data_IF_786936305602
#
_entry.id   IF_786936305602
#
_cell.length_a   1.000
_cell.length_b   1.000
_cell.length_c   1.000
_cell.angle_alpha   90.00
_cell.angle_beta   90.00
_cell.angle_gamma   90.00
#
_symmetry.space_group_name_H-M   'P 1'
#
loop_
_entity.id
_entity.type
_entity.pdbx_description
1 polymer ?
#
# COMPACT_ATOMS: atom_id res chain seq x y z
N UNK A 1 -14.29 11.12 11.28
CA UNK A 1 -13.84 11.43 12.90
C UNK A 1 -12.65 11.78 12.98
N UNK A 2 -11.73 12.49 13.80
CA UNK A 2 -10.67 13.10 13.72
C UNK A 2 -9.68 11.96 13.75
N UNK A 3 -8.22 11.68 13.64
CA UNK A 3 -7.06 10.89 13.66
C UNK A 3 -7.21 10.19 15.32
N UNK A 4 -7.03 9.32 15.87
CA UNK A 4 -6.60 9.11 16.90
C UNK A 4 -5.06 8.30 17.34
N UNK A 5 -4.88 8.66 18.44
CA UNK A 5 -4.19 8.14 18.86
C UNK A 5 -3.74 6.20 19.74
N UNK A 6 -4.31 6.11 19.02
CA UNK A 6 -5.06 4.41 19.10
C UNK A 6 -4.40 3.21 18.34
N UNK A 7 -4.09 2.10 18.38
CA UNK A 7 -4.03 0.94 16.97
C UNK A 7 -5.01 1.28 15.70
N UNK A 8 -4.68 1.71 14.97
CA UNK A 8 -5.16 1.15 13.56
C UNK A 8 -4.96 -0.51 13.00
N UNK A 9 -6.48 -0.69 12.32
CA UNK A 9 -5.84 -2.25 12.19
C UNK A 9 -6.05 -1.99 10.48
N UNK A 10 -5.22 -3.08 10.17
CA UNK A 10 -5.11 -2.96 8.32
C UNK A 10 -5.88 -4.31 8.28
N UNK A 11 -6.60 -4.34 7.09
CA UNK A 11 -7.92 -5.70 6.35
C UNK A 11 -8.43 -5.27 5.59
N UNK A 12 -8.31 -6.52 5.15
CA UNK A 12 -9.48 -6.23 3.41
C UNK A 12 -10.89 -6.54 3.97
N UNK A 13 -11.71 -6.07 3.41
CA UNK A 13 -13.54 -6.21 3.46
C UNK A 13 -13.91 -7.87 3.60
N UNK A 14 -13.17 -8.80 3.24
CA UNK A 14 -13.45 -10.16 2.91
C UNK A 14 -12.32 -11.08 4.01
N UNK A 15 -11.50 -10.52 4.91
CA UNK A 15 -10.58 -11.46 5.77
C UNK A 15 -10.71 -11.23 7.29
N UNK A 16 -11.87 -11.10 7.67
CA UNK A 16 -12.54 -11.08 8.82
C UNK A 16 -13.79 -11.71 9.15
N UNK A 17 -14.03 -12.21 7.74
CA UNK A 17 -15.14 -12.38 7.95
C UNK A 17 -15.82 -12.78 6.62
N UNK A 18 -17.07 -12.27 5.88
CA UNK A 18 -16.91 -12.50 4.19
C UNK A 18 -16.83 -11.28 3.49
N UNK A 19 -17.46 -9.82 4.54
CA UNK A 19 -18.01 -8.90 3.66
C UNK A 19 -18.13 -7.93 4.81
N UNK A 20 -18.57 -6.85 4.45
CA UNK A 20 -17.81 -5.31 5.23
C UNK A 20 -19.04 -5.36 6.62
N UNK A 21 -20.24 -5.80 6.59
CA UNK A 21 -21.12 -6.36 7.66
C UNK A 21 -20.34 -7.43 8.65
N UNK A 22 -19.81 -8.84 7.87
CA UNK A 22 -19.34 -9.30 8.92
C UNK A 22 -17.86 -8.86 9.81
N UNK A 23 -17.32 -8.37 8.72
CA UNK A 23 -16.14 -7.74 9.49
C UNK A 23 -16.63 -6.82 10.44
N UNK A 24 -17.57 -5.79 10.20
CA UNK A 24 -17.96 -5.18 11.37
C UNK A 24 -18.59 -5.47 12.64
N UNK A 25 -19.30 -6.58 12.54
CA UNK A 25 -19.84 -7.68 13.62
C UNK A 25 -18.81 -8.18 14.36
N UNK A 26 -17.63 -8.28 13.54
CA UNK A 26 -16.41 -9.67 14.17
C UNK A 26 -15.33 -8.19 14.71
N UNK A 27 -15.37 -7.15 14.06
CA UNK A 27 -14.41 -6.13 14.93
C UNK A 27 -15.14 -5.77 16.57
N UNK A 28 -16.05 -5.58 16.22
CA UNK A 28 -17.08 -4.92 17.72
C UNK A 28 -17.18 -6.06 18.76
N UNK A 29 -17.21 -7.95 18.19
CA UNK A 29 -17.03 -8.55 18.90
C UNK A 29 -15.97 -9.05 19.54
N UNK A 30 -14.72 -9.51 18.34
CA UNK A 30 -13.13 -9.71 18.98
C UNK A 30 -12.35 -9.24 19.27
N UNK A 31 -12.36 -7.73 19.03
CA UNK A 31 -11.34 -6.76 18.83
C UNK A 31 -11.97 -5.78 20.18
N UNK A 32 -12.67 -5.16 19.85
CA UNK A 32 -13.70 -4.24 20.64
C UNK A 32 -12.52 -2.76 20.74
N UNK A 33 -12.31 -2.49 22.23
CA UNK A 33 -11.38 -1.21 22.04
C UNK A 33 -10.15 -1.13 21.31
N UNK A 34 -9.56 -2.23 21.22
CA UNK A 34 -8.43 -2.42 21.67
C UNK A 34 -7.95 -1.77 19.99
N UNK A 35 -9.11 -1.31 19.19
CA UNK A 35 -8.69 -0.94 17.88
C UNK A 35 -9.57 0.73 17.92
N UNK A 36 -8.65 1.53 17.17
CA UNK A 36 -9.01 3.08 17.36
C UNK A 36 -9.78 3.05 15.82
N UNK A 37 -9.26 2.98 14.70
CA UNK A 37 -9.47 3.33 13.33
C UNK A 37 -9.04 1.79 12.22
N UNK A 38 -9.48 1.82 11.51
CA UNK A 38 -9.64 0.65 10.19
C UNK A 38 -9.15 1.39 9.06
N UNK A 39 -8.02 1.14 8.09
CA UNK A 39 -7.39 1.09 7.40
C UNK A 39 -7.97 -0.26 6.62
N UNK A 40 -9.09 0.55 5.70
CA UNK A 40 -9.87 -1.02 4.77
C UNK A 40 -9.56 -0.60 3.27
N UNK A 41 -8.28 -1.75 3.12
CA UNK A 41 -7.89 -2.41 2.11
C UNK A 41 -8.64 -2.23 0.55
N UNK A 42 -8.08 -1.81 -0.48
CA UNK A 42 -9.17 -1.09 -1.55
C UNK A 42 -10.66 -2.68 -1.75
N UNK A 43 -11.81 -1.71 -1.57
CA UNK A 43 -13.36 -2.20 -1.56
C UNK A 43 -14.01 -2.13 -2.89
N UNK A 44 -13.18 -1.45 -3.38
CA UNK A 44 -14.11 -0.82 -4.90
C UNK A 44 -13.75 -2.35 -5.81
N UNK A 45 -14.94 -2.13 -6.85
CA UNK A 45 -14.52 -2.86 -8.23
C UNK A 45 -13.62 -2.71 -9.01
N UNK A 46 -12.49 -4.03 -8.87
CA UNK A 46 -11.42 -4.30 -9.12
C UNK A 46 -11.26 -4.92 -10.43
N UNK A 47 -10.04 -4.77 -11.65
CA UNK A 47 -9.60 -5.98 -12.48
C UNK A 47 -8.26 -6.92 -12.23
N UNK A 48 -7.93 -6.16 -10.81
CA UNK A 48 -6.50 -7.04 -10.65
C UNK A 48 -5.77 -6.27 -9.26
N UNK A 49 -5.08 -7.18 -9.21
CA UNK A 49 -4.08 -6.57 -7.90
C UNK A 49 -4.89 -6.90 -6.17
N UNK A 50 -5.44 -7.78 -6.27
CA UNK A 50 -6.49 -7.81 -5.08
C UNK A 50 -7.03 -6.52 -4.73
N UNK A 51 -7.51 -5.67 -5.53
CA UNK A 51 -8.28 -4.37 -5.63
C UNK A 51 -7.36 -3.05 -5.92
N UNK A 52 -6.44 -3.18 -5.93
CA UNK A 52 -5.52 -2.19 -6.46
C UNK A 52 -5.42 -1.69 -8.23
N UNK A 53 -6.19 -2.52 -8.81
CA UNK A 53 -6.60 -2.16 -10.04
C UNK A 53 -7.94 -1.44 -10.40
N UNK A 54 -8.95 -0.09 -9.33
CA UNK A 54 -9.88 -0.41 -9.32
C UNK A 54 -10.23 0.58 -10.73
N UNK A 55 -11.65 -0.38 -10.94
CA UNK A 55 -12.54 -0.03 -11.98
C UNK A 55 -13.01 1.26 -11.86
N UNK A 56 -13.36 1.89 -10.86
CA UNK A 56 -14.13 3.14 -10.25
C UNK A 56 -13.89 3.35 -8.76
N UNK A 57 -14.32 4.22 -8.21
CA UNK A 57 -14.57 4.90 -7.17
C UNK A 57 -15.72 5.52 -6.58
N UNK A 58 -17.10 5.36 -7.45
CA UNK A 58 -18.27 5.60 -7.32
C UNK A 58 -18.75 4.43 -6.76
N UNK A 59 -18.68 3.18 -6.66
CA UNK A 59 -19.39 2.43 -5.81
C UNK A 59 -18.41 1.42 -4.76
N UNK A 60 -18.98 0.77 -4.03
CA UNK A 60 -18.07 -0.60 -3.21
C UNK A 60 -18.48 -1.80 -4.39
N UNK A 61 -17.69 -2.95 -4.07
CA UNK A 61 -17.80 -3.89 -4.83
C UNK A 61 -18.74 -5.09 -4.15
N UNK A 62 -19.98 -5.06 -4.92
CA UNK A 62 -21.14 -5.99 -4.52
C UNK A 62 -20.96 -7.09 -3.51
N UNK A 63 -19.36 -7.74 -3.73
CA UNK A 63 -19.18 -8.68 -3.17
C UNK A 63 -19.20 -8.65 -1.64
N UNK A 64 -18.63 -7.38 -1.39
CA UNK A 64 -18.07 -6.92 -0.18
C UNK A 64 -19.27 -6.07 0.53
N UNK A 65 -20.14 -5.30 -0.39
CA UNK A 65 -21.83 -5.00 0.69
C UNK A 65 -21.85 -3.43 0.20
N UNK A 66 -22.06 -2.19 0.50
CA UNK A 66 -22.06 -0.62 -0.03
C UNK A 66 -21.76 0.09 0.82
N UNK A 67 -21.64 0.93 0.29
CA UNK A 67 -21.37 2.80 1.15
C UNK A 67 -22.29 2.82 2.48
N UNK A 68 -23.25 1.83 2.81
CA UNK A 68 -23.73 2.17 3.95
C UNK A 68 -23.19 0.83 4.85
N UNK A 69 -22.79 -0.06 4.44
CA UNK A 69 -21.86 -1.20 5.09
C UNK A 69 -20.60 -0.38 5.65
N UNK A 70 -19.59 0.63 5.03
CA UNK A 70 -18.56 1.15 4.95
C UNK A 70 -18.86 2.19 6.03
N UNK A 71 -20.46 3.27 5.68
CA UNK A 71 -20.68 3.78 6.57
C UNK A 71 -20.68 3.77 8.58
N UNK A 72 -21.33 2.85 8.22
CA UNK A 72 -21.45 1.89 9.51
C UNK A 72 -20.53 1.45 10.64
N UNK A 73 -19.53 1.41 9.70
CA UNK A 73 -18.01 0.54 10.19
C UNK A 73 -17.63 1.82 10.78
N UNK A 74 -17.49 3.17 9.98
CA UNK A 74 -17.67 4.62 10.29
C UNK A 74 -17.89 5.18 11.18
N UNK A 75 -19.13 4.96 11.84
CA UNK A 75 -19.86 5.19 12.95
C UNK A 75 -18.73 4.91 14.67
N UNK A 76 -17.78 3.74 14.44
CA UNK A 76 -17.15 2.94 15.67
C UNK A 76 -15.75 3.44 15.56
N UNK A 77 -15.33 3.88 13.80
CA UNK A 77 -13.75 3.55 13.79
C UNK A 77 -13.68 5.07 12.82
N UNK A 78 -12.29 5.76 13.18
CA UNK A 78 -11.89 6.25 11.79
C UNK A 78 -11.18 5.34 10.94
N UNK A 79 -11.69 6.11 9.77
CA UNK A 79 -11.90 4.85 8.31
C UNK A 79 -10.57 5.32 7.72
N UNK A 80 -9.52 4.53 7.31
CA UNK A 80 -8.37 4.86 6.19
C UNK A 80 -8.65 3.90 4.92
N UNK A 81 -8.41 5.10 3.96
CA UNK A 81 -9.00 4.36 2.30
C UNK A 81 -7.95 4.58 1.46
N UNK A 82 -8.06 3.47 0.67
CA UNK A 82 -6.56 3.79 -0.41
C UNK A 82 -6.94 4.24 -1.88
N UNK A 83 -6.13 5.70 -2.20
CA UNK A 83 -6.34 6.24 -3.79
C UNK A 83 -5.38 6.25 -4.40
N UNK A 84 -5.68 5.00 -5.68
CA UNK A 84 -4.41 5.20 -6.00
C UNK A 84 -4.64 6.30 -7.26
N UNK A 85 -3.68 7.22 -6.81
CA UNK A 85 -3.46 8.30 -7.18
C UNK A 85 -2.68 8.61 -8.63
N UNK A 86 -1.83 7.38 -8.79
CA UNK A 86 -0.91 6.90 -10.12
C UNK A 86 -2.04 6.30 -11.45
N UNK A 87 -2.90 5.60 -11.08
CA UNK A 87 -3.50 4.66 -12.19
C UNK A 87 -4.53 4.30 -11.75
N UNK A 88 -5.11 3.95 -12.87
CA UNK A 88 -6.80 3.38 -12.62
C UNK A 88 -6.92 2.01 -14.06
N UNK A 89 -7.97 1.17 -13.70
CA UNK A 89 -7.75 0.37 -14.42
C UNK A 89 -8.06 0.46 -15.93
N UNK A 90 -7.86 -0.29 -16.72
CA UNK A 90 -8.14 -0.16 -18.28
C UNK A 90 -9.16 -0.80 -18.53
N UNK A 91 -10.55 -1.57 -17.32
CA UNK A 91 -11.66 -1.66 -17.63
C UNK A 91 -12.77 -0.56 -16.87
N UNK A 92 -12.00 0.67 -16.79
CA UNK A 92 -12.55 1.73 -16.19
C UNK A 92 -13.39 2.37 -17.24
N UNK A 93 -14.53 3.28 -16.77
CA UNK A 93 -15.66 3.65 -17.78
C UNK A 93 -14.68 4.94 -18.52
N UNK A 94 -13.71 5.61 -18.36
CA UNK A 94 -12.58 6.13 -18.81
C UNK A 94 -11.94 5.72 -19.88
N UNK A 95 -11.66 4.56 -19.55
CA UNK A 95 -10.49 3.95 -20.42
C UNK A 95 -11.42 3.69 -21.74
N UNK A 96 -12.24 2.84 -21.23
CA UNK A 96 -13.41 2.58 -22.22
C UNK A 96 -14.16 3.52 -23.68
N UNK A 97 -14.44 4.42 -22.85
CA UNK A 97 -14.78 5.91 -23.49
C UNK A 97 -13.72 6.37 -24.46
N UNK A 98 -11.98 6.43 -23.86
CA UNK A 98 -11.08 7.08 -24.52
C UNK A 98 -11.26 6.00 -26.01
N UNK A 99 -11.07 4.44 -25.29
CA UNK A 99 -10.99 3.52 -26.50
C UNK A 99 -12.40 3.92 -27.26
N UNK A 100 -13.40 4.28 -27.11
CA UNK A 100 -14.66 4.28 -28.26
C UNK A 100 -14.01 5.50 -29.07
N UNK A 101 -14.27 6.50 -28.70
CA UNK A 101 -14.26 7.92 -29.24
C UNK A 101 -12.71 8.33 -29.31
N UNK A 102 -11.63 7.76 -29.05
CA UNK A 102 -10.33 8.62 -29.15
C UNK A 102 -10.55 9.80 -28.98
N UNK A 103 -10.27 10.73 -30.28
CA UNK A 103 -9.73 12.12 -29.99
C UNK A 103 -10.77 12.66 -29.63
N UNK A 104 -11.77 12.26 -29.70
CA UNK A 104 -13.34 12.69 -29.13
C UNK A 104 -13.76 12.88 -27.85
N UNK A 105 -12.86 11.61 -26.83
CA UNK A 105 -12.99 11.34 -26.08
C UNK A 105 -13.12 12.69 -24.80
N UNK A 106 -13.94 12.52 -23.71
CA UNK A 106 -13.45 14.10 -22.63
C UNK A 106 -12.38 13.53 -21.57
N UNK A 107 -11.86 12.14 -21.79
CA UNK A 107 -11.05 11.47 -21.19
C UNK A 107 -9.67 11.13 -21.81
N UNK A 108 -9.68 11.65 -23.05
CA UNK A 108 -8.36 11.83 -23.52
C UNK A 108 -6.65 11.98 -23.03
N UNK A 109 -7.00 13.33 -22.29
CA UNK A 109 -5.96 13.74 -21.40
C UNK A 109 -5.92 12.86 -20.43
N UNK A 110 -7.04 12.28 -20.06
CA UNK A 110 -6.80 11.43 -18.25
C UNK A 110 -5.62 10.71 -18.26
N UNK A 111 -5.17 9.95 -19.14
CA UNK A 111 -3.93 9.25 -19.34
C UNK A 111 -3.18 9.46 -19.99
N UNK A 112 -1.58 9.16 -19.33
CA UNK A 112 -0.33 9.73 -19.90
C UNK A 112 -0.16 8.49 -21.06
N UNK A 113 -0.02 9.12 -21.83
CA UNK A 113 0.46 8.74 -23.78
C UNK A 113 1.76 8.79 -23.76
N UNK A 114 2.20 7.76 -23.95
CA UNK A 114 3.93 6.82 -24.18
C UNK A 114 4.29 8.34 -25.61
N UNK A 115 3.22 7.62 -26.37
CA UNK A 115 3.62 8.02 -27.55
C UNK A 115 3.55 9.86 -28.33
N UNK A 116 2.83 10.74 -27.24
CA UNK A 116 3.06 12.08 -27.15
C UNK A 116 3.61 12.72 -26.26
N UNK A 117 3.86 11.66 -25.05
CA UNK A 117 4.82 12.41 -24.05
C UNK A 117 6.41 12.63 -24.34
N UNK A 118 6.90 11.92 -25.09
CA UNK A 118 8.41 11.90 -26.06
C UNK A 118 8.56 13.01 -27.08
N UNK A 119 9.67 14.04 -26.49
CA UNK A 119 9.49 14.67 -28.46
C UNK A 119 10.22 14.24 -29.56
N UNK A 120 10.29 14.45 -30.18
CA UNK A 120 11.00 13.57 -31.48
C UNK A 120 12.06 13.47 -31.57
N UNK A 121 12.33 11.90 -32.01
CA UNK A 121 13.67 11.20 -31.81
C UNK A 121 13.99 11.05 -30.60
N UNK A 122 12.89 10.69 -29.15
CA UNK A 122 12.74 10.23 -28.18
C UNK A 122 11.67 9.23 -28.00
N UNK A 123 11.68 8.13 -27.38
CA UNK A 123 13.09 7.90 -26.17
C UNK A 123 13.63 7.26 -27.17
N UNK A 124 15.18 7.62 -26.09
CA UNK A 124 16.00 6.72 -26.57
C UNK A 124 16.40 5.61 -25.71
N UNK A 125 16.83 3.98 -25.99
CA UNK A 125 17.23 3.28 -24.73
C UNK A 125 18.14 3.90 -23.48
N UNK A 126 18.73 4.86 -23.48
CA UNK A 126 19.29 5.63 -22.58
C UNK A 126 18.12 5.90 -21.63
N UNK A 127 16.73 6.80 -22.07
CA UNK A 127 16.03 7.40 -21.55
C UNK A 127 14.65 6.19 -21.03
N UNK A 128 14.51 5.05 -21.53
CA UNK A 128 13.91 3.85 -21.25
C UNK A 128 14.75 3.67 -19.89
N UNK A 129 15.91 3.68 -20.00
CA UNK A 129 16.55 3.03 -18.91
C UNK A 129 17.29 3.74 -17.79
N UNK A 130 16.85 4.90 -17.91
CA UNK A 130 16.77 6.09 -16.49
C UNK A 130 15.91 6.25 -15.66
N UNK A 131 14.56 5.46 -16.47
CA UNK A 131 13.49 5.25 -15.82
C UNK A 131 13.06 4.29 -14.70
N UNK A 132 12.77 5.15 -13.50
CA UNK A 132 12.34 3.83 -12.35
C UNK A 132 11.26 2.73 -12.65
N UNK A 133 11.54 1.73 -13.17
CA UNK A 133 10.93 0.97 -13.53
C UNK A 133 10.43 -0.63 -12.29
N UNK A 134 9.41 -1.14 -12.41
CA UNK A 134 9.14 -1.80 -11.97
C UNK A 134 8.88 -3.06 -12.74
N UNK A 135 9.42 -3.33 -13.85
CA UNK A 135 9.36 -4.16 -14.39
C UNK A 135 10.25 -4.41 -15.55
N UNK A 136 10.92 -5.48 -16.64
CA UNK A 136 11.86 -5.68 -16.49
C UNK A 136 11.74 -5.04 -18.57
N UNK A 137 11.14 -4.37 -18.92
CA UNK A 137 10.21 -3.88 -20.11
C UNK A 137 9.89 -2.04 -19.65
N UNK A 138 9.84 -1.50 -21.06
CA UNK A 138 9.40 -0.21 -20.95
C UNK A 138 8.14 0.26 -20.48
N UNK A 139 8.01 0.57 -19.36
CA UNK A 139 6.18 0.88 -18.76
C UNK A 139 5.66 1.71 -19.99
N UNK A 140 4.88 1.27 -20.90
CA UNK A 140 4.04 1.20 -21.81
C UNK A 140 3.62 0.02 -22.14
N UNK A 141 2.14 0.36 -22.82
CA UNK A 141 0.87 -1.18 -22.67
C UNK A 141 0.42 -0.20 -24.18
N UNK A 142 0.05 -1.02 -24.95
CA UNK A 142 -0.74 -1.01 -26.12
C UNK A 142 -2.69 -0.78 -26.04
N UNK A 143 -3.24 0.28 -26.53
CA UNK A 143 -4.25 0.79 -26.51
C UNK A 143 -4.89 0.92 -27.93
N UNK A 144 -6.31 0.09 -27.95
CA UNK A 144 -6.57 0.25 -29.75
C UNK A 144 -7.97 0.98 -29.55
N UNK A 145 -8.08 1.34 -30.69
CA UNK A 145 -9.52 2.68 -30.75
C UNK A 145 -10.38 1.77 -31.49
N UNK A 146 -11.66 2.33 -31.64
CA UNK A 146 -12.27 1.65 -32.02
C UNK A 146 -12.58 2.05 -33.75
N UNK A 147 -11.71 3.05 -34.20
CA UNK A 147 -11.59 3.54 -35.62
C UNK A 147 -10.53 2.43 -36.01
N UNK A 148 -9.98 1.75 -35.30
CA UNK A 148 -8.33 0.76 -35.93
C UNK A 148 -6.83 1.46 -35.60
N UNK A 149 -7.33 2.75 -35.06
CA UNK A 149 -6.02 3.36 -34.65
C UNK A 149 -5.10 2.52 -33.14
N UNK A 150 -3.59 2.45 -33.05
CA UNK A 150 -3.19 2.04 -32.14
C UNK A 150 -2.45 3.30 -31.64
N UNK A 151 -2.22 3.25 -29.97
CA UNK A 151 -1.22 4.30 -29.51
C UNK A 151 -0.70 3.61 -28.42
N UNK A 152 -0.02 3.74 -27.76
CA UNK A 152 0.28 3.61 -26.48
C UNK A 152 0.23 4.63 -25.05
N UNK A 153 0.10 3.62 -24.18
CA UNK A 153 -0.25 4.22 -22.78
C UNK A 153 0.82 4.21 -21.56
N UNK A 154 1.43 5.12 -20.82
CA UNK A 154 2.04 4.66 -19.47
C UNK A 154 1.46 3.52 -19.00
N UNK A 155 2.04 2.55 -18.60
CA UNK A 155 1.72 1.29 -17.63
C UNK A 155 3.11 1.15 -17.11
N UNK A 156 2.81 1.47 -16.03
CA UNK A 156 4.10 1.35 -14.81
C UNK A 156 4.11 -0.09 -14.01
N UNK A 157 3.12 -0.38 -13.77
CA UNK A 157 2.88 -1.49 -12.74
C UNK A 157 2.30 -2.78 -13.88
N UNK A 158 0.82 -3.71 -13.48
CA UNK A 158 0.90 -4.59 -13.95
C UNK A 158 -0.30 -3.87 -14.76
N UNK A 159 -0.67 -5.11 -16.24
CA UNK A 159 -1.51 -4.56 -17.53
C UNK A 159 -2.47 -3.73 -17.26
N UNK A 160 -3.40 -4.28 -15.95
CA UNK A 160 -4.75 -3.56 -16.07
C UNK A 160 -4.74 -2.18 -15.19
N UNK A 161 -3.55 -1.60 -14.77
CA UNK A 161 -3.07 -0.06 -14.00
C UNK A 161 -2.78 0.83 -15.14
N UNK A 162 -3.49 1.65 -15.86
CA UNK A 162 -3.10 3.09 -16.67
C UNK A 162 -2.62 3.73 -16.07
N UNK A 163 -1.37 4.43 -16.05
CA UNK A 163 -1.26 5.62 -15.51
C UNK A 163 -2.15 6.74 -15.60
N UNK A 164 -2.11 7.69 -14.79
CA UNK A 164 -3.03 8.75 -15.34
C UNK A 164 -2.20 10.33 -15.18
N UNK A 165 -2.25 11.06 -16.23
CA UNK A 165 -1.73 11.97 -16.95
C UNK A 165 -2.18 13.45 -15.54
N UNK A 166 -1.08 13.16 -14.43
CA UNK A 166 -1.54 14.68 -13.54
C UNK A 166 -0.77 15.65 -13.64
N UNK A 167 -0.75 16.11 -15.00
CA UNK A 167 -0.49 17.37 -15.84
C UNK A 167 -1.60 18.23 -15.94
N UNK A 168 -2.87 17.27 -16.11
CA UNK A 168 -4.17 17.77 -16.95
C UNK A 168 -5.43 17.92 -16.15
N UNK A 169 -6.08 18.80 -16.63
CA UNK A 169 -7.60 19.33 -15.48
C UNK A 169 -8.16 18.27 -15.64
N UNK A 170 -8.56 17.48 -16.65
CA UNK A 170 -9.62 16.36 -16.63
C UNK A 170 -8.74 15.46 -15.16
N UNK A 171 -7.67 15.27 -15.65
CA UNK A 171 -6.85 14.40 -14.18
C UNK A 171 -7.25 14.99 -13.04
N UNK A 172 -7.11 16.47 -12.60
CA UNK A 172 -7.00 17.08 -11.43
C UNK A 172 -8.18 17.04 -10.99
N UNK A 173 -9.57 17.14 -12.04
CA UNK A 173 -10.93 17.14 -11.62
C UNK A 173 -11.54 15.87 -10.93
N UNK A 174 -10.58 14.23 -11.60
CA UNK A 174 -10.90 13.04 -11.51
C UNK A 174 -10.49 13.14 -9.93
N UNK A 175 -9.13 13.29 -9.57
CA UNK A 175 -8.75 13.29 -8.67
C UNK A 175 -9.27 14.36 -7.10
N UNK A 176 -9.88 15.28 -7.58
CA UNK A 176 -10.97 16.56 -6.56
C UNK A 176 -12.29 15.22 -6.16
N UNK A 177 -12.93 15.08 -7.71
CA UNK A 177 -13.96 13.92 -7.30
C UNK A 177 -14.13 12.43 -6.36
N UNK A 178 -13.20 11.83 -6.87
CA UNK A 178 -12.73 10.93 -6.11
C UNK A 178 -12.55 11.29 -4.75
N UNK A 179 -11.52 12.43 -4.20
CA UNK A 179 -11.26 12.65 -3.00
C UNK A 179 -12.61 13.22 -2.27
N UNK A 180 -13.30 14.01 -2.35
CA UNK A 180 -14.72 14.46 -2.27
C UNK A 180 -15.38 13.25 -1.66
N UNK A 181 -15.57 12.57 -2.63
CA UNK A 181 -16.90 10.96 -2.61
C UNK A 181 -15.95 10.48 -1.59
N UNK A 182 -14.99 10.32 -1.60
CA UNK A 182 -13.95 9.09 -0.51
C UNK A 182 -14.60 9.93 0.92
N UNK A 183 -14.47 11.48 1.11
CA UNK A 183 -14.71 11.81 2.03
C UNK A 183 -16.12 11.76 2.24
N UNK A 184 -16.88 12.54 1.53
CA UNK A 184 -18.49 11.82 1.97
C UNK A 184 -18.84 10.65 2.57
N UNK A 185 -18.46 9.73 1.90
CA UNK A 185 -18.29 8.12 2.95
C UNK A 185 -18.18 8.02 4.11
N UNK A 186 -17.55 8.87 4.39
CA UNK A 186 -17.10 8.31 5.73
C UNK A 186 -14.64 8.20 6.33
N UNK A 187 -13.67 8.96 4.85
CA UNK A 187 -13.28 8.72 4.57
C UNK A 187 -11.97 9.79 5.83
N UNK A 188 -11.73 9.53 6.80
CA UNK A 188 -10.74 10.26 7.42
C UNK A 188 -9.60 10.65 6.99
N UNK A 189 -8.73 9.72 6.46
CA UNK A 189 -7.35 9.53 5.93
C UNK A 189 -7.14 8.66 4.63
N UNK A 190 -6.27 9.47 3.63
CA UNK A 190 -6.14 8.62 2.73
C UNK A 190 -5.29 8.13 2.71
N UNK A 191 -4.71 7.22 2.46
CA UNK A 191 -3.36 6.19 2.06
C UNK A 191 -3.09 6.97 0.32
N UNK A 192 -1.75 7.37 -0.04
CA UNK A 192 -1.78 7.90 -1.64
C UNK A 192 -0.66 7.05 -2.16
N UNK A 193 -1.46 5.43 -2.51
CA UNK A 193 -0.85 4.53 -3.11
C UNK A 193 -0.09 5.02 -4.02
N UNK A 194 1.37 4.61 -4.61
CA UNK A 194 2.01 5.19 -5.16
C UNK A 194 2.36 6.16 -6.15
N UNK A 195 2.13 7.08 -5.23
CA UNK A 195 2.28 8.37 -5.56
C UNK A 195 3.72 9.21 -5.77
N UNK A 196 4.56 8.64 -5.58
CA UNK A 196 6.08 9.05 -5.99
C UNK A 196 6.41 8.56 -7.30
N UNK A 197 5.50 7.52 -7.91
CA UNK A 197 5.10 7.35 -9.18
C UNK A 197 4.77 8.46 -10.63
N UNK A 198 3.47 9.34 -9.63
CA UNK A 198 2.43 10.03 -10.49
C UNK A 198 3.33 10.85 -11.38
N UNK A 199 3.84 11.65 -10.92
CA UNK A 199 4.93 13.00 -11.50
C UNK A 199 6.03 12.32 -12.68
N UNK A 200 5.52 12.63 -14.33
CA UNK A 200 6.82 12.25 -15.16
C UNK A 200 7.49 12.93 -16.02
N UNK A 201 8.77 13.09 -15.82
CA UNK A 201 9.16 14.51 -16.74
C UNK A 201 10.39 14.03 -17.13
N UNK A 202 10.49 14.69 -18.14
CA UNK A 202 12.19 14.32 -18.95
C UNK A 202 13.16 14.75 -18.47
N UNK A 203 13.96 13.68 -18.43
CA UNK A 203 15.48 13.43 -18.23
C UNK A 203 15.71 13.61 -16.67
N UNK A 204 14.45 12.85 -16.21
CA UNK A 204 14.29 12.47 -14.79
C UNK A 204 14.20 10.51 -14.65
N UNK A 205 13.92 10.51 -13.63
CA UNK A 205 13.96 8.90 -13.05
C UNK A 205 12.59 8.86 -13.25
N UNK A 206 11.39 9.24 -13.20
CA UNK A 206 9.79 9.55 -13.20
C UNK A 206 9.48 8.86 -11.61
N UNK A 207 10.08 8.86 -10.49
CA UNK A 207 10.00 8.56 -9.37
C UNK A 207 10.79 9.69 -8.14
N UNK A 208 9.46 10.30 -7.39
CA UNK A 208 9.37 11.27 -6.02
C UNK A 208 9.99 12.75 -6.99
N UNK A 209 9.28 13.40 -8.20
CA UNK A 209 10.05 13.95 -9.28
C UNK A 209 9.62 15.44 -9.06
N UNK A 210 10.90 16.03 -7.80
CA UNK A 210 10.98 17.35 -7.30
C UNK A 210 11.46 18.79 -8.36
N UNK A 211 10.63 19.89 -8.24
CA UNK A 211 9.38 20.05 -7.22
C UNK A 211 8.24 19.46 -7.33
N UNK A 212 7.90 19.04 -8.48
CA UNK A 212 6.59 18.94 -9.10
C UNK A 212 5.66 18.13 -8.44
N UNK A 213 6.14 17.34 -7.32
CA UNK A 213 5.80 16.09 -6.77
C UNK A 213 5.17 16.94 -5.68
N UNK A 214 5.87 18.24 -5.16
CA UNK A 214 5.40 18.36 -3.73
C UNK A 214 4.20 19.60 -4.58
N UNK A 215 3.55 19.95 -5.55
CA UNK A 215 3.21 20.73 -6.32
C UNK A 215 1.82 20.32 -6.47
N UNK A 216 2.18 18.70 -6.76
CA UNK A 216 0.50 17.96 -6.57
C UNK A 216 0.16 17.27 -5.29
N UNK A 217 1.15 17.22 -4.44
CA UNK A 217 0.45 16.60 -3.05
C UNK A 217 0.22 17.81 -2.31
N UNK A 218 0.85 19.20 -2.40
CA UNK A 218 -0.11 20.17 -1.52
C UNK A 218 -1.35 20.50 -2.30
N UNK A 219 -1.79 20.36 -4.01
CA UNK A 219 -3.06 20.69 -4.50
C UNK A 219 -4.05 19.14 -3.64
N UNK A 220 -3.77 17.90 -3.64
CA UNK A 220 -4.39 17.01 -3.30
C UNK A 220 -4.40 17.62 -2.04
N UNK A 221 -3.83 17.60 -0.95
CA UNK A 221 -3.70 18.42 0.43
C UNK A 221 -4.85 19.09 0.93
N UNK A 222 -4.89 20.24 -0.26
CA UNK A 222 -6.03 21.19 -0.66
C UNK A 222 -6.96 20.70 -0.40
N UNK A 223 -7.43 20.35 -1.57
CA UNK A 223 -8.70 19.20 -1.69
C UNK A 223 -8.89 18.62 -0.58
N UNK A 224 -8.06 17.75 -0.04
CA UNK A 224 -9.06 16.88 0.85
C UNK A 224 -8.92 17.41 2.33
N UNK A 225 -8.29 18.72 2.88
CA UNK A 225 -8.41 19.48 3.64
C UNK A 225 -9.75 20.11 4.03
N UNK A 226 -10.59 20.57 2.80
CA UNK A 226 -12.18 21.09 2.45
C UNK A 226 -13.18 20.14 3.49
N UNK A 227 -12.74 18.95 2.97
CA UNK A 227 -13.76 17.71 4.11
C UNK A 227 -13.07 17.21 5.30
N UNK A 228 -11.85 18.17 6.22
CA UNK A 228 -11.05 17.41 6.77
C UNK A 228 -10.54 16.22 6.94
N UNK A 229 -10.20 15.72 5.90
CA UNK A 229 -9.23 14.28 5.30
C UNK A 229 -8.01 14.60 5.43
N UNK A 230 -6.94 14.03 6.38
CA UNK A 230 -5.07 13.78 6.27
C UNK A 230 -5.18 12.69 4.89
N UNK A 231 -3.80 12.93 4.62
CA UNK A 231 -3.30 12.79 3.54
C UNK A 231 -1.95 11.18 4.53
N UNK A 232 -1.70 10.14 3.75
CA UNK A 232 -0.34 9.33 4.11
C UNK A 232 -0.28 8.90 2.83
N UNK A 233 0.96 9.53 2.31
CA UNK A 233 1.85 9.25 0.66
C UNK A 233 2.42 7.83 1.18
N UNK A 234 2.15 7.16 0.16
CA UNK A 234 2.91 5.32 0.51
C UNK A 234 4.23 5.89 -0.08
N UNK A 235 5.41 5.32 0.46
CA UNK A 235 6.72 5.33 -0.46
C UNK A 235 7.98 4.26 0.71
N UNK A 236 8.08 3.52 -0.11
CA UNK A 236 8.92 2.15 0.06
C UNK A 236 10.41 3.06 -0.29
N UNK A 237 11.23 3.18 -0.27
CA UNK A 237 12.59 4.01 -0.54
C UNK A 237 13.63 4.32 0.48
N UNK A 238 14.17 4.79 0.48
CA UNK A 238 15.58 5.20 1.51
C UNK A 238 15.13 6.30 2.22
N UNK A 239 15.01 6.16 3.13
CA UNK A 239 14.08 6.96 4.82
C UNK A 239 14.36 8.69 4.67
N UNK A 240 15.46 8.86 3.95
CA UNK A 240 15.53 10.68 3.52
C UNK A 240 14.34 11.09 2.61
N UNK A 241 13.51 10.05 2.21
CA UNK A 241 12.02 10.51 1.46
C UNK A 241 11.07 11.06 2.63
N UNK A 242 11.52 10.08 3.39
CA UNK A 242 10.21 9.91 4.62
C UNK A 242 10.50 11.31 5.29
N UNK A 243 11.58 11.52 5.73
CA UNK A 243 11.81 12.81 6.46
C UNK A 243 11.54 14.15 5.76
N UNK A 244 11.96 14.03 4.34
CA UNK A 244 11.48 15.32 3.75
C UNK A 244 9.91 15.45 3.65
N UNK A 245 8.67 14.14 3.62
CA UNK A 245 7.13 14.16 3.23
C UNK A 245 7.48 14.46 4.81
N UNK A 246 8.10 14.21 6.07
CA UNK A 246 7.77 14.57 7.93
C UNK A 246 7.89 16.10 7.66
N UNK A 247 9.11 16.94 7.18
CA UNK A 247 9.60 17.82 7.38
C UNK A 247 8.35 18.87 6.58
N UNK A 248 7.14 18.74 5.31
CA UNK A 248 6.13 19.22 4.94
C UNK A 248 4.85 19.11 5.43
N UNK A 249 5.16 18.27 6.73
CA UNK A 249 3.68 18.29 7.52
C UNK A 249 2.96 17.18 7.27
N UNK A 250 3.30 16.14 6.47
CA UNK A 250 2.64 14.87 6.23
C UNK A 250 2.81 13.63 7.34
N UNK A 251 1.68 12.68 7.59
CA UNK A 251 2.17 11.63 7.95
C UNK A 251 2.75 10.66 7.14
N UNK A 252 3.86 10.14 7.75
CA UNK A 252 4.49 9.29 6.74
C UNK A 252 4.67 7.69 7.45
N UNK A 253 4.88 6.37 6.81
CA UNK A 253 4.95 5.32 7.32
C UNK A 253 6.05 5.44 7.89
N UNK A 254 6.24 4.04 9.22
CA UNK A 254 7.51 3.81 9.38
C UNK A 254 8.09 2.30 8.98
N UNK A 255 8.45 2.37 7.53
CA UNK A 255 8.83 1.35 6.99
C UNK A 255 10.29 0.02 7.44
N UNK A 256 10.76 1.75 8.01
CA UNK A 256 12.40 0.95 8.94
C UNK A 256 12.21 0.33 9.63
N UNK A 257 11.09 0.02 10.59
CA UNK A 257 11.06 -0.02 11.77
C UNK A 257 10.67 -1.85 12.09
N UNK A 258 10.03 -2.41 10.98
CA UNK A 258 10.00 -3.83 10.64
C UNK A 258 11.50 -4.90 10.80
N UNK A 259 12.05 -4.59 9.96
CA UNK A 259 13.14 -4.90 9.75
C UNK A 259 14.91 -4.29 10.94
N UNK A 260 14.94 -3.44 11.56
CA UNK A 260 15.50 -2.37 12.49
C UNK A 260 14.62 -3.70 13.69
N UNK A 261 13.71 -3.98 14.01
CA UNK A 261 13.39 -4.48 15.21
C UNK A 261 13.98 -6.37 14.96
N UNK A 262 13.58 -6.96 13.98
CA UNK A 262 13.97 -8.14 12.84
C UNK A 262 15.62 -8.16 13.57
N UNK A 263 15.99 -7.23 12.99
CA UNK A 263 17.93 -7.20 13.41
C UNK A 263 18.20 -7.75 14.65
N UNK A 264 17.46 -6.41 15.71
CA UNK A 264 17.85 -6.53 16.96
C UNK A 264 17.22 -7.84 17.69
N UNK A 265 16.43 -8.61 17.48
CA UNK A 265 15.66 -9.62 18.06
C UNK A 265 16.52 -11.01 17.82
N UNK A 266 17.04 -10.87 16.49
CA UNK A 266 18.18 -11.95 15.56
C UNK A 266 19.19 -12.30 16.40
N UNK A 267 19.85 -10.61 16.23
CA UNK A 267 21.46 -10.58 16.57
C UNK A 267 21.53 -10.05 17.83
N UNK A 268 20.49 -9.87 18.93
CA UNK A 268 20.12 -8.71 20.26
C UNK A 268 21.23 -7.91 20.33
N UNK A 269 21.18 -7.40 19.61
CA UNK A 269 22.05 -5.90 19.12
C UNK A 269 21.17 -4.78 19.22
N UNK A 270 20.89 -3.90 20.14
CA UNK A 270 19.64 -2.41 20.36
C UNK A 270 20.42 -1.13 19.47
N UNK A 271 21.37 -1.26 19.34
CA UNK A 271 21.92 0.16 19.16
C UNK A 271 21.73 0.53 17.31
N UNK A 272 21.33 -0.21 16.23
CA UNK A 272 20.50 -0.06 15.47
C UNK A 272 18.60 0.37 15.87
N UNK A 273 18.05 0.12 16.67
CA UNK A 273 16.68 0.59 17.01
C UNK A 273 16.99 1.53 18.04
N UNK A 274 17.88 1.87 18.70
CA UNK A 274 18.10 3.02 19.39
C UNK A 274 18.42 4.07 18.66
N UNK A 275 19.42 4.06 17.18
CA UNK A 275 19.57 4.96 16.80
C UNK A 275 18.50 5.31 16.26
N UNK A 276 17.46 4.24 15.41
CA UNK A 276 16.85 5.18 14.43
C UNK A 276 15.30 5.42 15.60
N UNK A 277 14.95 5.25 16.72
CA UNK A 277 13.79 5.87 17.56
C UNK A 277 14.32 7.33 17.99
N UNK A 278 15.76 7.54 17.75
CA UNK A 278 15.90 8.87 17.94
C UNK A 278 16.17 9.75 16.43
N UNK A 279 15.95 9.50 15.72
CA UNK A 279 16.18 10.14 14.33
C UNK A 279 14.46 9.95 13.93
N UNK A 280 13.65 9.00 14.14
CA UNK A 280 12.55 8.36 13.59
C UNK A 280 11.49 9.77 13.43
N UNK A 281 10.65 9.77 12.34
CA UNK A 281 9.56 11.21 12.63
C UNK A 281 8.75 11.34 13.70
N UNK A 282 8.18 11.83 14.08
CA UNK A 282 6.90 11.96 15.58
C UNK A 282 5.62 11.47 14.69
N UNK A 283 5.72 12.06 13.60
CA UNK A 283 4.48 12.11 13.02
C UNK A 283 3.82 10.94 12.26
N UNK A 284 3.68 9.91 12.81
CA UNK A 284 3.83 8.56 11.46
C UNK A 284 3.24 7.48 12.41
N UNK A 285 2.73 6.62 11.40
CA UNK A 285 2.26 5.42 11.26
C UNK A 285 2.88 4.41 11.57
N UNK A 286 3.08 3.32 12.36
CA UNK A 286 4.56 2.51 12.76
C UNK A 286 3.68 1.28 12.12
N UNK A 287 4.58 0.19 11.10
CA UNK A 287 4.02 -0.94 11.21
C UNK A 287 4.78 -1.84 11.56
N UNK A 288 4.69 -3.52 11.50
CA UNK A 288 5.56 -4.47 11.92
C UNK A 288 5.46 -5.53 10.09
N UNK A 289 4.24 -5.81 10.24
CA UNK A 289 3.55 -6.28 9.06
C UNK A 289 2.17 -5.20 7.79
N UNK A 290 2.09 -5.41 7.15
CA UNK A 290 1.45 -4.68 5.98
C UNK A 290 0.62 -6.10 5.28
N UNK A 291 -0.08 -5.83 4.26
CA UNK A 291 -0.78 -6.52 3.12
C UNK A 291 0.68 -6.74 2.41
N UNK A 292 1.62 -5.83 2.21
CA UNK A 292 2.89 -6.24 1.39
C UNK A 292 3.96 -6.86 2.10
N UNK A 293 5.28 -7.24 1.46
CA UNK A 293 6.59 -7.62 2.10
C UNK A 293 6.76 -6.66 2.92
N UNK A 294 8.06 -7.52 3.73
CA UNK A 294 9.03 -6.93 4.26
C UNK A 294 9.80 -5.92 4.04
N UNK A 295 10.27 -4.41 3.76
CA UNK A 295 10.62 -3.98 2.97
C UNK A 295 11.95 -3.94 3.50
N UNK A 296 13.28 -4.50 2.58
CA UNK A 296 14.48 -4.61 2.91
C UNK A 296 15.33 -3.08 1.93
N UNK A 297 14.60 -2.77 1.18
CA UNK A 297 15.07 -1.02 1.23
C UNK A 297 15.20 -0.21 1.93
N UNK A 298 14.24 0.03 3.09
CA UNK A 298 13.83 1.08 4.14
C UNK A 298 14.74 1.06 4.77
N UNK A 299 15.93 0.23 5.04
CA UNK A 299 16.22 0.16 6.46
C UNK A 299 17.97 0.30 5.52
N UNK A 300 18.11 0.67 4.22
CA UNK A 300 19.51 1.17 3.70
C UNK A 300 20.10 2.53 4.56
N UNK A 301 21.83 2.34 4.63
CA UNK A 301 21.80 3.32 5.61
C UNK A 301 21.62 3.66 7.39
N UNK A 302 20.26 2.55 7.50
CA UNK A 302 20.11 2.60 8.87
C UNK A 302 20.85 1.61 9.52
N UNK A 303 21.00 0.41 8.41
CA UNK A 303 21.71 -0.84 8.73
C UNK A 303 23.03 -0.98 8.30
N UNK A 304 23.77 -1.97 8.33
CA UNK A 304 24.91 -1.96 6.59
C UNK A 304 24.52 -3.51 6.22
N UNK A 305 25.14 -2.93 5.01
CA UNK A 305 24.46 -3.86 4.23
C UNK A 305 25.14 -5.62 4.89
N UNK A 306 26.29 -5.63 5.40
CA UNK A 306 26.42 -7.12 6.17
C UNK A 306 25.18 -7.31 7.28
N UNK A 307 24.39 -6.21 7.91
CA UNK A 307 23.72 -6.51 9.24
C UNK A 307 22.14 -6.74 8.38
N UNK A 308 21.89 -6.23 6.84
CA UNK A 308 21.04 -6.40 5.85
C UNK A 308 21.16 -7.65 5.58
N UNK A 309 21.91 -8.18 5.51
CA UNK A 309 22.11 -9.44 4.41
C UNK A 309 22.02 -10.57 5.48
N UNK A 310 22.67 -10.24 6.86
CA UNK A 310 22.41 -10.65 7.83
C UNK A 310 20.82 -10.99 8.16
N UNK A 311 20.24 -10.26 9.01
CA UNK A 311 18.62 -9.74 8.95
C UNK A 311 17.87 -10.82 7.81
N UNK A 312 18.27 -10.40 6.70
CA UNK A 312 17.53 -10.98 5.49
C UNK A 312 17.68 -12.45 5.51
N UNK A 313 19.32 -13.21 5.66
CA UNK A 313 19.22 -14.43 5.89
C UNK A 313 18.68 -15.00 7.16
N UNK A 314 18.89 -14.68 8.45
CA UNK A 314 17.80 -15.32 9.20
C UNK A 314 16.09 -15.59 9.08
N UNK A 315 16.28 -13.78 8.86
CA UNK A 315 14.79 -14.33 7.91
C UNK A 315 13.94 -15.51 7.66
N UNK A 316 14.72 -15.82 6.41
CA UNK A 316 14.74 -16.57 5.82
C UNK A 316 14.90 -18.76 6.22
N UNK A 317 15.81 -18.19 7.09
CA UNK A 317 16.42 -19.58 8.38
C UNK A 317 14.93 -19.88 9.08
N UNK A 318 14.63 -18.59 9.95
CA UNK A 318 13.65 -18.63 11.47
C UNK A 318 12.65 -18.39 10.43
N UNK A 319 12.15 -18.00 9.75
CA UNK A 319 10.72 -17.79 8.98
C UNK A 319 10.16 -18.91 8.19
N UNK A 320 9.51 -19.48 9.07
CA UNK A 320 9.36 -21.05 8.64
C UNK A 320 8.84 -21.24 7.33
N UNK A 321 9.46 -21.92 6.25
CA UNK A 321 9.29 -22.48 5.27
C UNK A 321 9.15 -21.04 3.63
N UNK A 322 9.97 -19.53 4.39
CA UNK A 322 9.84 -19.00 3.24
C UNK A 322 11.48 -19.42 2.31
N UNK A 323 10.77 -19.80 1.09
CA UNK A 323 11.98 -19.72 0.29
C UNK A 323 12.29 -18.43 -0.29
N UNK A 324 13.52 -18.19 -0.83
CA UNK A 324 13.48 -17.21 -1.57
C UNK A 324 13.28 -16.68 -3.05
N UNK A 325 12.78 -18.01 -3.60
CA UNK A 325 12.06 -18.14 -4.83
C UNK A 325 10.16 -17.60 -4.93
N UNK A 326 9.97 -17.65 -3.59
CA UNK A 326 8.67 -16.63 -3.40
C UNK A 326 9.06 -15.23 -3.83
N UNK A 327 9.58 -14.50 -3.55
CA UNK A 327 10.02 -12.93 -3.93
C UNK A 327 10.77 -12.80 -5.02
N UNK A 328 10.37 -13.70 -5.72
CA UNK A 328 11.17 -13.22 -7.03
C UNK A 328 10.08 -13.42 -8.14
N UNK A 329 10.75 -12.79 -9.25
CA UNK A 329 9.90 -12.66 -11.09
C UNK A 329 9.24 -14.08 -10.92
N UNK A 330 9.43 -15.08 -10.51
CA UNK A 330 9.04 -16.65 -10.76
C UNK A 330 7.71 -16.70 -10.02
N UNK A 331 7.61 -15.51 -9.14
CA UNK A 331 6.45 -15.69 -8.36
C UNK A 331 5.52 -14.84 -8.43
N UNK A 332 5.51 -13.90 -9.61
CA UNK A 332 5.28 -12.72 -9.92
C UNK A 332 5.21 -11.21 -8.85
N UNK A 333 6.32 -11.45 -8.05
CA UNK A 333 6.44 -10.35 -7.23
C UNK A 333 6.95 -9.22 -7.68
N UNK A 334 6.79 -7.94 -7.83
CA UNK A 334 6.92 -6.76 -8.52
C UNK A 334 7.88 -6.41 -7.43
N UNK A 335 8.15 -6.59 -6.52
CA UNK A 335 9.21 -5.94 -5.43
C UNK A 335 9.99 -7.25 -5.14
N UNK A 336 11.33 -7.19 -5.77
CA UNK A 336 12.37 -7.59 -5.72
C UNK A 336 12.87 -7.53 -4.40
N UNK A 337 12.43 -6.13 -3.80
CA UNK A 337 13.29 -5.74 -2.48
C UNK A 337 12.36 -5.72 -1.16
N UNK A 338 11.27 -6.40 -1.54
CA UNK A 338 10.55 -6.89 -0.27
C UNK A 338 10.85 -8.50 -0.03
N UNK A 339 10.52 -8.97 1.17
CA UNK A 339 10.20 -10.30 1.75
C UNK A 339 8.87 -10.39 2.18
N UNK A 340 8.62 -11.73 0.96
CA UNK A 340 6.90 -12.30 1.75
C UNK A 340 7.30 -13.20 3.12
N UNK A 341 6.89 -12.68 4.15
CA UNK A 341 6.45 -13.80 5.25
C UNK A 341 5.56 -12.62 6.00
N UNK A 342 4.70 -13.34 6.78
CA UNK A 342 3.70 -12.79 8.31
C UNK A 342 5.66 -12.49 9.09
N UNK A 343 4.70 -11.93 10.01
CA UNK A 343 5.80 -11.16 10.63
C UNK A 343 5.80 -12.24 11.98
N UNK A 344 4.86 -12.78 12.06
CA UNK A 344 4.92 -13.89 13.04
C UNK A 344 6.25 -14.81 13.12
N UNK A 345 5.49 -15.25 11.57
CA UNK A 345 6.62 -16.74 11.03
C UNK A 345 8.04 -16.21 10.93
N UNK A 346 8.07 -14.77 10.94
CA UNK A 346 9.68 -14.25 10.60
C UNK A 346 10.35 -14.75 11.72
N UNK A 347 9.40 -14.67 12.95
CA UNK A 347 9.99 -14.52 14.49
C UNK A 347 9.91 -15.97 14.96
N UNK A 348 9.89 -16.67 14.15
CA UNK A 348 10.08 -18.49 14.28
C UNK A 348 8.63 -19.01 14.37
N UNK A 349 7.56 -18.69 14.66
CA UNK A 349 6.61 -18.26 15.51
C UNK A 349 6.50 -18.75 16.58
N UNK A 350 7.63 -17.96 17.15
CA UNK A 350 7.56 -17.37 18.74
C UNK A 350 6.83 -16.74 19.59
N UNK A 351 5.83 -16.83 20.41
CA UNK A 351 5.12 -15.61 20.80
C UNK A 351 5.57 -14.76 21.61
N UNK A 352 6.98 -15.17 22.39
CA UNK A 352 7.58 -14.56 23.49
C UNK A 352 8.44 -13.10 22.83
N UNK A 353 8.72 -13.20 21.88
CA UNK A 353 9.42 -12.45 20.37
C UNK A 353 8.45 -11.98 19.87
N UNK A 354 7.14 -12.34 19.22
CA UNK A 354 6.71 -11.84 18.71
C UNK A 354 5.60 -10.41 19.77
N UNK A 355 5.16 -10.69 21.14
CA UNK A 355 5.18 -9.92 21.67
C UNK A 355 5.85 -9.23 22.07
N UNK A 356 7.04 -9.58 21.88
CA UNK A 356 8.17 -8.07 22.21
C UNK A 356 8.25 -7.51 20.82
N UNK A 357 8.05 -7.61 20.12
CA UNK A 357 7.97 -6.72 18.65
C UNK A 357 7.15 -5.96 18.70
N UNK A 358 5.79 -6.34 19.37
CA UNK A 358 4.40 -5.76 18.88
C UNK A 358 4.60 -4.44 20.74
N UNK A 359 5.33 -5.14 21.40
CA UNK A 359 5.22 -3.96 22.89
C UNK A 359 6.37 -2.81 22.10
N UNK A 360 7.33 -3.16 21.74
CA UNK A 360 8.39 -2.13 20.84
C UNK A 360 7.55 -1.33 19.68
N UNK A 361 6.66 -1.97 19.15
CA UNK A 361 5.81 -1.05 18.33
C UNK A 361 5.01 -0.12 19.01
N UNK A 362 4.14 -0.81 20.21
CA UNK A 362 3.43 -0.12 20.40
C UNK A 362 4.20 1.50 21.40
N UNK A 363 5.49 1.54 21.36
CA UNK A 363 6.01 2.15 22.40
C UNK A 363 7.14 3.38 21.47
N UNK A 364 7.13 3.04 20.25
CA UNK A 364 7.63 3.66 19.27
C UNK A 364 6.71 5.02 19.42
N UNK A 365 7.26 6.05 19.22
CA UNK A 365 6.74 7.13 18.67
C UNK A 365 5.54 6.88 17.26
N UNK A 366 4.30 7.68 17.50
CA UNK A 366 3.79 6.89 15.77
C UNK A 366 2.20 6.57 16.37
N UNK A 367 1.39 5.99 15.38
CA UNK A 367 0.31 5.48 15.62
C UNK A 367 0.37 4.22 14.89
N UNK A 368 -0.31 3.22 16.21
CA UNK A 368 0.93 1.57 15.65
C UNK A 368 -0.08 1.11 14.54
N UNK A 369 -0.19 0.52 13.40
CA UNK A 369 -0.60 -0.16 12.43
C UNK A 369 -0.10 -1.53 12.36
N UNK A 370 -1.63 -2.14 12.58
CA UNK A 370 -1.32 -3.89 13.06
C UNK A 370 -1.92 -4.41 11.71
N UNK A 371 -1.17 -5.21 10.75
CA UNK A 371 -2.44 -5.90 9.96
C UNK A 371 -3.14 -7.06 10.64
N UNK A 372 -4.24 -7.10 9.96
CA UNK A 372 -5.05 -8.52 10.54
C UNK A 372 -4.65 -9.95 11.08
N UNK A 373 -3.44 -10.18 9.75
CA UNK A 373 -3.07 -11.69 10.01
C UNK A 373 -1.67 -11.57 11.12
N UNK A 374 -1.41 -10.31 11.31
CA UNK A 374 -0.48 -10.26 12.69
C UNK A 374 -0.67 -10.29 14.05
N UNK A 375 -2.46 -9.44 14.18
CA UNK A 375 -3.51 -9.22 15.14
C UNK A 375 -3.79 -10.58 15.74
N UNK A 376 -3.41 -11.58 14.91
CA UNK A 376 -4.52 -13.16 14.89
C UNK A 376 -3.01 -14.24 15.62
N UNK A 377 -1.70 -13.39 15.17
CA UNK A 377 -0.38 -14.46 14.96
C UNK A 377 -0.26 -15.49 14.60
N UNK A 378 -1.00 -14.82 12.39
CA UNK A 378 -1.15 -15.83 11.75
C UNK A 378 0.23 -16.34 11.28
N UNK A 379 0.41 -17.43 10.67
CA UNK A 379 1.21 -18.24 10.05
C UNK A 379 1.30 -18.15 8.77
N UNK A 380 3.00 -18.27 7.79
CA UNK A 380 2.62 -18.34 6.37
C UNK A 380 1.72 -19.30 5.93
N UNK A 381 0.70 -18.68 4.65
CA UNK A 381 -0.60 -19.56 3.82
C UNK A 381 0.72 -20.34 2.99
N UNK A 382 1.50 -21.46 3.19
CA UNK A 382 1.76 -21.79 1.86
C UNK A 382 1.12 -22.74 0.75
N UNK A 383 -0.02 -23.44 1.59
CA UNK A 383 -0.81 -24.08 0.52
C UNK A 383 -1.66 -23.15 -0.75
N UNK A 384 -2.05 -21.81 0.00
CA UNK A 384 -2.67 -20.84 -0.99
C UNK A 384 -1.29 -20.00 -1.51
N UNK A 385 -0.09 -19.83 -1.26
CA UNK A 385 0.82 -19.65 -2.17
C UNK A 385 0.83 -20.10 -3.49
N UNK A 386 1.44 -21.56 -3.14
CA UNK A 386 1.47 -22.81 -4.11
C UNK A 386 0.21 -22.95 -5.09
N UNK A 387 -1.07 -22.76 -4.56
CA UNK A 387 -2.06 -23.01 -5.47
C UNK A 387 -1.90 -21.36 -6.62
N UNK A 388 -1.76 -20.10 -5.79
CA UNK A 388 -1.90 -19.20 -7.02
C UNK A 388 -0.67 -18.26 -7.39
N UNK A 389 0.73 -18.73 -7.21
CA UNK A 389 1.75 -18.62 -8.07
C UNK A 389 1.95 -17.19 -7.44
N UNK A 390 1.44 -16.56 -6.92
CA UNK A 390 1.79 -14.76 -6.51
C UNK A 390 2.40 -14.86 -4.79
N UNK A 391 3.40 -14.37 -4.64
CA UNK A 391 4.25 -13.96 -3.52
C UNK A 391 3.32 -13.28 -2.13
N UNK A 392 3.07 -12.39 -2.42
CA UNK A 392 2.06 -11.74 -1.73
C UNK A 392 1.25 -12.26 -0.87
N UNK A 393 0.11 -13.37 -1.93
CA UNK A 393 -0.74 -13.87 -0.98
C UNK A 393 -0.13 -14.99 0.41
N UNK A 394 1.32 -15.15 0.24
CA UNK A 394 1.52 -15.33 1.79
C UNK A 394 1.44 -15.19 2.93
N UNK A 395 1.30 -13.86 2.34
CA UNK A 395 0.86 -13.37 3.97
C UNK A 395 -0.83 -12.47 3.93
N UNK A 396 -1.43 -13.41 3.00
CA UNK A 396 -3.05 -12.09 3.13
C UNK A 396 -3.85 -14.10 3.24
N UNK A 397 -4.26 -14.07 4.65
CA UNK A 397 -5.04 -15.46 4.87
C UNK A 397 -6.57 -15.31 5.30
N UNK A 398 -7.59 -15.93 4.45
CA UNK A 398 -8.95 -15.65 4.34
C UNK A 398 -8.88 -16.37 5.80
N UNK A 399 -9.74 -15.42 7.25
CA UNK A 399 -10.06 -16.23 8.44
C UNK A 399 -11.32 -16.06 8.28
N UNK A 400 -11.91 -17.34 8.32
CA UNK A 400 -13.12 -17.81 8.76
C UNK A 400 -13.58 -17.65 9.93
N UNK A 401 -14.91 -17.28 10.67
CA UNK A 401 -15.06 -16.54 11.77
C UNK A 401 -14.79 -18.24 12.79
N UNK A 402 -15.08 -19.42 12.73
CA UNK A 402 -14.48 -20.37 13.15
C UNK A 402 -13.43 -20.38 14.15
N UNK A 403 -12.65 -19.99 13.18
CA UNK A 403 -11.00 -19.65 13.60
C UNK A 403 -10.69 -18.36 14.22
N UNK A 404 -11.73 -17.01 14.15
CA UNK A 404 -11.56 -16.41 15.16
C UNK A 404 -11.77 -16.65 16.94
N UNK A 405 -13.06 -17.41 16.81
CA UNK A 405 -13.58 -17.79 18.37
C UNK A 405 -12.55 -18.56 18.81
N UNK A 406 -11.24 -19.61 18.09
CA UNK A 406 -10.42 -19.84 18.58
C UNK A 406 -9.16 -19.46 19.03
N UNK A 407 -9.37 -18.23 18.20
CA UNK A 407 -7.44 -17.14 18.39
C UNK A 407 -8.40 -15.84 19.42
N UNK A 408 -8.99 -15.27 19.85
CA UNK A 408 -9.62 -14.42 20.24
C UNK A 408 -9.64 -15.23 21.99
N UNK A 409 -9.32 -16.22 22.31
CA UNK A 409 -8.86 -16.85 23.70
C UNK A 409 -7.51 -16.67 23.69
N UNK A 410 -6.79 -16.38 23.08
CA UNK A 410 -5.33 -16.26 23.07
C UNK A 410 -5.15 -14.57 23.37
N UNK A 411 -5.09 -14.51 24.64
CA UNK A 411 -4.91 -13.04 25.39
C UNK A 411 -4.27 -12.16 25.05
N UNK A 412 -3.52 -12.18 23.93
CA UNK A 412 -2.22 -11.38 23.46
C UNK A 412 -2.39 -9.89 23.71
N UNK A 413 -3.58 -9.38 22.95
CA UNK A 413 -3.74 -7.78 23.24
C UNK A 413 -4.85 -6.91 24.19
N UNK A 414 -4.85 -7.94 25.55
CA UNK A 414 -5.95 -7.05 26.63
C UNK A 414 -5.08 -5.94 27.23
N UNK A 415 -3.93 -5.77 26.77
CA UNK A 415 -2.19 -5.22 27.63
C UNK A 415 -2.58 -3.69 26.78
N UNK A 416 -2.94 -3.49 25.83
CA UNK A 416 -2.76 -2.62 24.88
C UNK A 416 -4.06 -1.38 25.51
#
# INVERSE_FOLDING_TARGET
MTIQNKTMLITYSDSLGKNLKELNENLGKYFGEAVGGVHLLPFFPSTGDRGFAPVDYDEVDAAFGDWNDVKALGEKYYLMFDFMINHISRQSKYYKDYQEKHEASAYKDLFLNWDKFWPENRPTQADVDLIYKRKDRAPKQEIHFADGSVEHLWNTFGEEQIDLDVTKDVTMDFIRKTIEHLAENGCDLIRLDAFAYAVKKLDTNDFFVEPEIWELLDKVRSIAAESGTELLPEIHEHYSIQFKIAEHDYYVYDFALPMVVLYSLYSGNVNRLAKWLKMSPMRQFTTLDTHDGIGVVDVKDILTDEEIDYTSNELYKVGANVNRKYSTAEYNNLDIYQINSTYYSALGDDDKKYFLARLIQAFVPGIPQVYYVGFLAGKNDLELLEKQKKGAILIVIIIAVAKLQKKSNVQLFKLC
#
